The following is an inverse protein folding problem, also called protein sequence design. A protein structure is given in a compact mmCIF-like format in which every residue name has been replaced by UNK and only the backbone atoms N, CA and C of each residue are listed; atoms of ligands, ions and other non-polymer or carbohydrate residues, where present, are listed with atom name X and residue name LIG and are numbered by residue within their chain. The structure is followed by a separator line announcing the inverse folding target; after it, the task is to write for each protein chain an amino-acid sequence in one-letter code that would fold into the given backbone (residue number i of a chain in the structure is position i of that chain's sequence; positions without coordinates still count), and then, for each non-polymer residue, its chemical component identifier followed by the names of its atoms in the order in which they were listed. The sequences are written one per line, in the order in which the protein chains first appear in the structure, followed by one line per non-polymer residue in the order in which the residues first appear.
data_IF_065819448292
#
_entry.id   IF_065819448292
#
_cell.length_a   1.000
_cell.length_b   1.000
_cell.length_c   1.000
_cell.angle_alpha   90.00
_cell.angle_beta   90.00
_cell.angle_gamma   90.00
#
_symmetry.space_group_name_H-M   'P 1'
#
loop_
_entity.id
_entity.type
_entity.pdbx_description
1 polymer ?
#
# COMPACT_ATOMS: atom_id res chain seq x y z
N UNK A 1 15.06 3.50 -24.33
CA UNK A 1 14.79 3.64 -23.13
C UNK A 1 13.54 2.92 -22.52
N UNK A 2 13.85 2.38 -21.41
CA UNK A 2 12.52 1.46 -20.83
C UNK A 2 11.68 2.17 -20.49
N UNK A 3 10.23 1.71 -20.79
CA UNK A 3 8.96 2.39 -20.32
C UNK A 3 8.52 1.56 -18.93
N UNK A 4 7.91 2.60 -18.13
CA UNK A 4 7.97 2.51 -16.85
C UNK A 4 6.59 1.49 -16.71
N UNK A 5 6.51 0.44 -16.18
CA UNK A 5 5.05 -0.38 -15.42
C UNK A 5 3.86 0.33 -15.20
N UNK A 6 2.73 0.25 -16.24
CA UNK A 6 1.73 0.75 -15.84
C UNK A 6 1.36 -0.41 -14.88
N UNK A 7 0.37 0.97 -13.81
CA UNK A 7 0.00 0.43 -12.50
C UNK A 7 -1.55 1.34 -12.19
N UNK A 8 -2.65 1.03 -11.54
CA UNK A 8 -3.53 1.36 -10.75
C UNK A 8 -3.95 1.34 -9.64
N UNK A 9 -4.17 2.50 -8.75
CA UNK A 9 -3.86 2.76 -7.27
C UNK A 9 -5.57 2.76 -7.23
N UNK A 10 -5.72 1.54 -6.24
CA UNK A 10 -7.10 1.68 -5.58
C UNK A 10 -7.15 1.12 -4.40
N UNK A 11 -7.77 1.38 -3.24
CA UNK A 11 -8.28 0.87 -1.95
C UNK A 11 -8.17 -0.40 -1.67
N UNK A 12 -7.25 -1.24 -0.98
CA UNK A 12 -7.13 -2.75 -0.92
C UNK A 12 -8.55 -3.18 -0.48
N UNK A 13 -9.01 -4.34 -0.91
CA UNK A 13 -10.39 -5.13 -0.23
C UNK A 13 -9.53 -6.46 0.18
N UNK A 14 -11.25 -7.20 0.57
CA UNK A 14 -10.80 -8.64 0.72
C UNK A 14 -9.99 -9.24 -0.52
N UNK A 15 -10.53 -9.02 -1.73
CA UNK A 15 -10.04 -9.66 -2.59
C UNK A 15 -8.51 -9.85 -3.02
N UNK A 16 -8.08 -8.61 -2.76
CA UNK A 16 -6.38 -8.22 -2.23
C UNK A 16 -5.22 -9.03 -1.55
N UNK A 17 -6.15 -9.92 -0.42
CA UNK A 17 -5.52 -9.96 0.82
C UNK A 17 -4.57 -10.99 0.44
N UNK A 18 -4.90 -12.35 -0.20
CA UNK A 18 -3.85 -13.32 -0.66
C UNK A 18 -2.47 -12.27 -1.12
N UNK A 19 -2.88 -12.13 -2.23
CA UNK A 19 -1.58 -10.92 -2.93
C UNK A 19 -0.79 -10.44 -1.90
N UNK A 20 -1.08 -9.63 -1.27
CA UNK A 20 -0.91 -8.67 -0.01
C UNK A 20 0.21 -9.41 0.96
N UNK A 21 -0.58 -10.52 1.36
CA UNK A 21 -0.13 -11.71 2.46
C UNK A 21 1.17 -12.06 1.68
N UNK A 22 1.41 -12.70 0.24
CA UNK A 22 2.49 -13.37 -0.17
C UNK A 22 3.31 -11.95 -0.24
N UNK A 23 3.09 -11.05 -0.70
CA UNK A 23 3.89 -9.81 -0.46
C UNK A 23 4.78 -9.43 0.62
N UNK A 24 3.84 -9.63 1.44
CA UNK A 24 4.34 -9.36 2.97
C UNK A 24 5.75 -10.31 3.25
N UNK A 25 5.28 -11.71 3.02
CA UNK A 25 6.40 -12.61 3.09
C UNK A 25 7.88 -12.28 1.91
N UNK A 26 7.56 -12.08 1.02
CA UNK A 26 8.45 -11.40 0.15
C UNK A 26 9.11 -10.76 0.47
N UNK A 27 8.70 -9.57 0.90
CA UNK A 27 9.34 -8.47 1.45
C UNK A 27 9.83 -8.18 2.41
N UNK A 28 9.15 -8.73 3.93
CA UNK A 28 9.46 -8.48 5.37
C UNK A 28 10.21 -9.82 6.12
N UNK A 29 11.10 -10.14 6.66
CA UNK A 29 11.43 -10.90 7.45
C UNK A 29 10.66 -11.13 8.72
N UNK A 30 9.51 -10.09 9.14
CA UNK A 30 8.50 -10.19 10.01
C UNK A 30 7.43 -10.14 9.64
N UNK A 31 6.81 -10.89 8.52
CA UNK A 31 5.49 -10.54 8.00
C UNK A 31 4.68 -10.34 8.30
N UNK A 32 3.31 -9.15 8.21
CA UNK A 32 2.07 -9.34 9.05
C UNK A 32 1.30 -10.78 8.28
N UNK A 33 0.71 -11.29 8.45
CA UNK A 33 -0.12 -12.86 8.73
C UNK A 33 -1.73 -12.55 7.94
N UNK A 34 -1.88 -12.71 7.23
CA UNK A 34 -3.12 -12.48 6.83
C UNK A 34 -4.26 -12.53 7.22
N UNK A 35 -4.52 -12.47 8.38
CA UNK A 35 -5.35 -12.33 9.42
C UNK A 35 -5.13 -11.14 9.71
N UNK A 36 -4.26 -10.47 10.33
CA UNK A 36 -3.50 -9.26 10.59
C UNK A 36 -3.88 -8.10 9.75
N UNK A 37 -3.93 -8.61 8.28
CA UNK A 37 -4.33 -7.91 7.57
C UNK A 37 -5.54 -7.69 7.09
N UNK A 38 -6.69 -8.51 7.54
CA UNK A 38 -8.42 -8.68 7.75
C UNK A 38 -8.32 -8.02 9.14
N UNK A 39 -7.60 -7.94 9.89
CA UNK A 39 -8.07 -6.99 11.33
C UNK A 39 -8.04 -5.59 10.93
N UNK A 40 -6.92 -5.23 10.19
CA UNK A 40 -6.28 -3.41 9.65
C UNK A 40 -7.14 -3.20 8.74
N UNK A 41 -7.90 -4.11 7.86
CA UNK A 41 -9.21 -3.44 6.79
C UNK A 41 -9.96 -2.48 7.61
N UNK A 42 -10.26 -3.50 9.14
CA UNK A 42 -11.61 -2.81 9.50
C UNK A 42 -11.30 -2.10 10.71
N UNK A 43 -10.07 -1.41 10.67
CA UNK A 43 -9.59 -0.53 11.59
C UNK A 43 -9.78 0.68 10.73
N UNK A 44 -10.85 1.97 11.55
CA UNK A 44 -11.34 2.93 10.72
C UNK A 44 -10.38 4.02 11.22
N UNK A 45 -9.29 3.89 11.90
CA UNK A 45 -7.97 4.66 11.80
C UNK A 45 -6.98 4.47 10.48
N UNK A 46 -7.49 3.44 9.85
CA UNK A 46 -5.96 3.01 9.18
C UNK A 46 -6.62 2.86 7.68
N UNK A 47 -5.93 3.08 6.54
CA UNK A 47 -6.32 3.27 5.18
C UNK A 47 -4.79 2.32 4.58
N UNK A 48 -5.11 1.04 3.45
CA UNK A 48 -4.34 0.39 2.33
C UNK A 48 -4.80 0.54 1.39
N UNK A 49 -3.55 0.64 0.30
CA UNK A 49 -3.94 0.57 -1.23
C UNK A 49 -3.28 0.15 -1.51
N UNK A 50 -3.76 -1.11 -2.58
CA UNK A 50 -2.50 -1.48 -3.46
C UNK A 50 -2.42 -1.30 -5.02
N UNK A 51 -1.56 -1.45 -5.51
CA UNK A 51 -1.24 -0.97 -6.80
C UNK A 51 -1.55 -2.18 -7.93
N UNK A 52 -2.38 -1.44 -8.74
CA UNK A 52 -3.03 -3.06 -9.65
C UNK A 52 -1.86 -3.01 -11.06
N UNK A 53 -1.32 -4.43 -11.66
CA UNK A 53 -0.98 -4.26 -12.64
C UNK A 53 -2.44 -4.79 -13.97
N UNK A 54 -1.83 -4.19 -15.15
CA UNK A 54 -2.91 -5.03 -16.21
C UNK A 54 -3.51 -5.62 -16.35
N UNK A 55 -3.27 -6.91 -15.49
CA UNK A 55 -3.96 -8.26 -15.44
C UNK A 55 -4.68 -8.33 -13.80
N UNK A 56 -4.74 -6.95 -13.38
CA UNK A 56 -5.38 -6.88 -11.88
C UNK A 56 -4.30 -7.79 -10.62
N UNK A 57 -3.50 -7.74 -11.18
CA UNK A 57 -2.04 -8.49 -9.61
C UNK A 57 -1.92 -7.56 -9.06
N UNK A 58 -1.36 -7.54 -7.72
CA UNK A 58 -0.93 -6.85 -6.85
C UNK A 58 0.46 -6.60 -7.14
N UNK A 59 1.43 -5.61 -7.41
CA UNK A 59 2.56 -5.21 -7.69
C UNK A 59 3.06 -4.04 -6.86
N UNK A 60 2.24 -3.99 -5.41
CA UNK A 60 2.99 -3.19 -4.32
C UNK A 60 1.48 -2.68 -3.63
N UNK A 61 1.81 -2.23 -2.95
CA UNK A 61 0.52 -2.10 -1.40
C UNK A 61 1.29 -0.97 -0.13
N UNK A 62 0.25 -0.27 0.12
CA UNK A 62 1.01 0.84 1.12
C UNK A 62 -0.46 0.78 2.32
N UNK A 63 0.45 1.34 3.38
CA UNK A 63 -0.55 1.67 4.25
C UNK A 63 -0.58 2.66 5.46
N UNK A 64 -1.73 3.45 5.91
CA UNK A 64 -1.30 4.68 6.19
C UNK A 64 -2.15 4.75 7.84
N UNK A 65 -1.64 4.91 9.14
CA UNK A 65 -2.43 5.07 10.07
C UNK A 65 -2.73 6.23 10.25
N UNK A 66 -3.82 7.12 10.63
CA UNK A 66 -3.96 8.24 11.02
C UNK A 66 -4.37 8.30 12.78
N UNK A 67 -3.94 9.29 13.29
CA UNK A 67 -4.07 9.27 14.60
C UNK A 67 -4.12 11.01 14.87
N UNK A 68 -5.22 11.08 15.59
CA UNK A 68 -5.48 12.59 15.58
C UNK A 68 -5.36 13.57 14.60
N UNK A 69 -4.51 14.46 14.17
CA UNK A 69 -4.08 14.71 13.26
C UNK A 69 -3.17 14.85 12.33
N UNK A 70 -2.58 13.49 12.85
CA UNK A 70 -0.82 12.79 12.53
C UNK A 70 -1.30 11.43 11.42
N UNK A 71 -0.56 11.21 10.23
CA UNK A 71 -0.49 10.23 9.66
C UNK A 71 0.92 9.51 9.46
N UNK A 72 0.79 8.32 10.10
CA UNK A 72 2.04 7.36 9.81
C UNK A 72 2.22 6.14 8.37
N UNK A 73 2.83 5.84 7.80
CA UNK A 73 3.02 5.32 7.01
C UNK A 73 3.61 3.82 7.73
N UNK A 74 2.60 2.79 7.57
CA UNK A 74 2.81 1.25 8.78
C UNK A 74 3.79 0.98 7.27
N UNK A 75 3.04 0.53 6.60
CA UNK A 75 3.69 -0.81 5.46
C UNK A 75 3.93 0.13 4.14
N UNK A 76 5.47 -0.66 3.18
CA UNK A 76 5.31 -0.17 1.92
C UNK A 76 6.15 -1.15 1.19
N UNK A 77 5.07 -1.71 0.74
CA UNK A 77 6.00 -2.99 -0.19
C UNK A 77 5.94 -3.19 -1.75
N UNK A 78 7.06 -3.32 -2.47
CA UNK A 78 6.36 -3.84 -4.17
C UNK A 78 7.24 -5.09 -4.64
N UNK A 79 6.85 -5.25 -5.69
CA UNK A 79 7.42 -6.83 -5.87
C UNK A 79 8.60 -6.42 -6.45
N UNK A 80 9.69 -7.29 -6.15
CA UNK A 80 10.86 -7.41 -6.40
C UNK A 80 11.21 -6.70 -8.04
N UNK A 81 10.24 -7.88 -8.54
CA UNK A 81 10.67 -7.60 -10.21
C UNK A 81 9.56 -6.50 -10.96
N UNK A 82 8.82 -5.92 -9.64
CA UNK A 82 8.24 -4.82 -10.34
C UNK A 82 8.45 -2.83 -9.68
N UNK A 83 9.73 -3.45 -8.91
CA UNK A 83 10.71 -2.02 -8.73
C UNK A 83 10.98 -1.54 -9.70
N UNK A 84 11.31 0.13 -9.44
CA UNK A 84 11.94 0.46 -10.22
C UNK A 84 11.09 1.21 -11.34
N UNK A 85 9.55 0.93 -10.81
CA UNK A 85 8.87 1.86 -11.83
C UNK A 85 8.12 2.64 -11.05
N UNK A 86 8.15 3.30 -10.31
CA UNK A 86 7.93 4.06 -9.30
C UNK A 86 6.75 4.09 -8.61
N UNK A 87 6.87 2.63 -8.05
CA UNK A 87 5.02 2.41 -8.11
C UNK A 87 4.98 2.73 -6.07
N UNK A 88 6.15 2.51 -5.45
CA UNK A 88 6.10 3.18 -3.82
C UNK A 88 5.82 4.98 -4.15
N UNK A 89 6.68 5.59 -4.67
CA UNK A 89 6.16 6.78 -5.18
C UNK A 89 4.37 7.06 -5.48
N UNK A 90 4.28 6.50 -6.13
CA UNK A 90 2.63 6.43 -6.75
C UNK A 90 1.55 6.21 -5.14
N UNK A 91 1.63 5.23 -4.45
CA UNK A 91 1.30 4.91 -3.34
C UNK A 91 1.61 6.03 -2.22
N UNK A 92 2.47 6.46 -2.20
CA UNK A 92 3.11 7.43 -1.19
C UNK A 92 2.28 8.87 -1.55
N UNK A 93 2.36 9.31 -2.88
CA UNK A 93 1.75 10.37 -3.04
C UNK A 93 0.03 10.55 -3.25
N UNK A 94 -1.06 9.41 -2.99
CA UNK A 94 -2.08 9.50 -2.91
C UNK A 94 -2.39 9.77 -1.34
N UNK A 95 -1.42 8.95 -0.44
CA UNK A 95 -1.15 9.24 0.73
C UNK A 95 -0.66 10.86 1.40
N UNK A 96 0.21 11.60 0.45
CA UNK A 96 0.53 12.79 0.87
C UNK A 96 -0.59 13.71 0.15
N UNK A 97 -1.49 13.42 -1.11
CA UNK A 97 -2.18 14.92 -1.32
C UNK A 97 -3.68 14.53 -0.63
N UNK A 98 -3.81 13.32 0.51
CA UNK A 98 -5.10 12.85 1.41
C UNK A 98 -4.86 13.74 3.00
N UNK A 99 -3.49 13.53 2.83
CA UNK A 99 -3.24 14.44 4.40
C UNK A 99 -2.85 15.90 3.93
N UNK A 100 -2.31 16.29 2.75
CA UNK A 100 -2.70 17.75 2.37
C UNK A 100 -3.48 18.19 2.60
N UNK A 101 -4.68 17.62 1.64
CA UNK A 101 -6.12 17.89 1.87
C UNK A 101 -7.47 17.88 3.28
N UNK A 102 -6.32 17.06 3.96
CA UNK A 102 -7.25 16.98 5.46
C UNK A 102 -6.34 17.64 6.22
N UNK A 103 -5.03 18.27 5.99
CA UNK A 103 -4.58 19.44 7.05
C UNK A 103 -3.77 18.33 8.18
N UNK A 104 -3.17 17.08 7.67
CA UNK A 104 -2.53 16.39 8.23
C UNK A 104 -0.96 16.15 8.31
N UNK A 105 -0.30 16.04 9.39
CA UNK A 105 1.40 16.06 9.67
C UNK A 105 1.48 14.55 9.28
N UNK A 106 2.35 14.87 8.68
CA UNK A 106 3.37 13.34 8.67
C UNK A 106 4.32 13.06 9.38
N UNK A 107 4.75 11.79 9.62
CA UNK A 107 5.22 11.51 10.38
C UNK A 107 6.41 10.59 9.90
#
# INVERSE_FOLDING_TARGET
MREQMHVRIVPMTGDHLDEVAELERICFTTPWSRNMLVEELQNDCAAFLVALDDEDHVAGYAGLLVVLDEGYITNVAVRPECRRNGIAQKLLQVFLDFAQAHHLAFL
#
